data_IF_484029986967
#
_entry.id   IF_484029986967
#
_cell.length_a   1.000
_cell.length_b   1.000
_cell.length_c   1.000
_cell.angle_alpha   90.00
_cell.angle_beta   90.00
_cell.angle_gamma   90.00
#
_symmetry.space_group_name_H-M   'P 1'
#
loop_
_entity.id
_entity.type
_entity.pdbx_description
1 polymer ?
#
# COMPACT_ATOMS: atom_id res chain seq x y z
N UNK A 1 5.04 -15.13 12.21
CA UNK A 1 4.01 -15.38 11.58
C UNK A 1 2.80 -13.94 11.80
N UNK A 2 2.90 -13.11 13.20
CA UNK A 2 2.01 -11.93 13.43
C UNK A 2 2.53 -10.90 12.97
N UNK A 3 4.05 -10.59 13.08
CA UNK A 3 4.89 -9.70 12.51
C UNK A 3 4.45 -9.12 10.94
N UNK A 4 4.42 -10.26 10.25
CA UNK A 4 4.69 -10.31 8.27
C UNK A 4 3.34 -9.76 8.33
N UNK A 5 2.10 -10.13 8.85
CA UNK A 5 1.22 -9.72 8.25
C UNK A 5 0.30 -8.37 8.74
N UNK A 6 1.34 -7.96 10.15
CA UNK A 6 1.11 -6.47 10.24
C UNK A 6 1.68 -5.86 9.17
N UNK A 7 3.22 -6.03 9.14
CA UNK A 7 3.60 -5.25 8.66
C UNK A 7 3.13 -4.99 6.85
N UNK A 8 2.46 -5.69 6.63
CA UNK A 8 1.91 -6.18 5.22
C UNK A 8 0.63 -5.27 5.08
N UNK A 9 -0.20 -5.51 6.03
CA UNK A 9 -1.00 -4.72 6.19
C UNK A 9 -0.68 -2.93 6.37
N UNK A 10 0.42 -2.86 7.08
CA UNK A 10 1.02 -1.45 7.34
C UNK A 10 1.55 -1.05 6.32
N UNK A 11 2.22 -1.56 5.27
CA UNK A 11 2.46 -0.98 4.10
C UNK A 11 1.24 -0.85 2.92
N UNK A 12 -0.04 -1.77 3.00
CA UNK A 12 -1.18 -1.41 2.33
C UNK A 12 -1.65 -0.36 2.81
N UNK A 13 -1.90 -0.27 4.24
CA UNK A 13 -2.46 1.17 4.34
C UNK A 13 -1.98 1.89 4.28
N UNK A 14 -0.46 2.59 4.48
CA UNK A 14 0.39 3.35 3.77
C UNK A 14 0.31 3.96 2.21
N UNK A 15 0.10 2.88 1.22
CA UNK A 15 -0.10 3.06 -0.08
C UNK A 15 -1.09 3.15 -0.19
N UNK A 16 -2.19 2.26 0.00
CA UNK A 16 -4.18 3.01 0.20
C UNK A 16 -4.38 4.77 0.50
N UNK A 17 -3.52 5.31 1.51
CA UNK A 17 -3.86 6.46 1.68
C UNK A 17 -3.16 7.09 0.74
N UNK A 18 -1.98 6.97 0.11
CA UNK A 18 -1.29 7.87 -0.94
C UNK A 18 -1.96 7.54 -2.42
N UNK A 19 -2.47 6.55 -2.84
CA UNK A 19 -3.39 6.45 -3.83
C UNK A 19 -4.59 7.51 -3.28
N UNK A 20 -5.20 7.05 -2.19
CA UNK A 20 -6.28 8.44 -1.99
C UNK A 20 -5.76 9.54 -2.11
N UNK A 21 -5.13 9.88 -1.67
CA UNK A 21 -4.06 11.48 -2.49
C UNK A 21 -4.10 12.00 -3.23
N UNK A 22 -3.38 10.70 -4.27
CA UNK A 22 -3.31 11.05 -5.45
C UNK A 22 -4.57 11.64 -6.32
N UNK A 23 -5.24 10.27 -6.13
CA UNK A 23 -7.06 11.02 -6.36
C UNK A 23 -7.17 11.73 -6.05
N UNK A 24 -7.56 12.20 -4.98
CA UNK A 24 -7.88 13.60 -4.60
C UNK A 24 -7.12 14.72 -5.50
N UNK A 25 -5.91 15.02 -5.65
CA UNK A 25 -5.51 15.96 -6.46
C UNK A 25 -5.56 15.58 -8.01
N UNK A 26 -6.57 14.91 -8.17
CA UNK A 26 -6.90 14.90 -9.83
C UNK A 26 -5.81 13.98 -10.95
N UNK A 27 -5.07 14.00 -10.09
CA UNK A 27 -3.74 13.01 -10.74
C UNK A 27 -4.50 11.40 -11.54
N UNK A 28 -5.28 10.93 -10.75
CA UNK A 28 -5.76 9.72 -11.01
C UNK A 28 -7.49 9.86 -11.24
N UNK A 29 -8.06 9.32 -12.01
CA UNK A 29 -9.32 9.32 -12.56
C UNK A 29 -10.13 8.96 -11.04
N UNK A 30 -11.19 9.94 -11.53
CA UNK A 30 -11.99 9.77 -9.82
C UNK A 30 -12.84 8.26 -9.86
N UNK A 31 -12.94 7.58 -11.06
CA UNK A 31 -13.81 6.45 -10.89
C UNK A 31 -12.82 5.03 -10.44
N UNK A 32 -12.02 5.33 -10.27
CA UNK A 32 -11.24 3.56 -9.74
C UNK A 32 -11.56 2.70 -8.81
N UNK A 33 -12.76 2.94 -8.12
CA UNK A 33 -13.48 2.15 -7.30
C UNK A 33 -12.69 0.89 -6.84
N UNK A 34 -12.64 0.11 -7.02
CA UNK A 34 -12.25 -1.46 -6.43
C UNK A 34 -10.87 -1.33 -7.14
N UNK A 35 -10.94 -0.94 -8.17
CA UNK A 35 -9.29 -0.87 -8.85
C UNK A 35 -7.94 -0.14 -8.17
N UNK A 36 -8.64 0.90 -7.37
CA UNK A 36 -7.98 1.40 -6.74
C UNK A 36 -6.97 0.18 -5.13
N UNK A 37 -8.31 -0.07 -4.69
CA UNK A 37 -7.68 -1.19 -3.65
C UNK A 37 -6.78 -2.18 -4.25
N UNK A 38 -7.19 -2.46 -5.48
CA UNK A 38 -6.34 -3.79 -6.50
C UNK A 38 -4.61 -3.13 -6.61
N UNK A 39 -4.92 -2.14 -6.93
CA UNK A 39 -3.05 -1.02 -7.17
C UNK A 39 -2.55 -0.69 -5.86
N UNK A 40 -3.63 -0.60 -4.97
CA UNK A 40 -2.89 -0.24 -3.31
C UNK A 40 -2.31 -1.61 -2.79
N UNK A 41 -2.79 -3.13 -3.19
CA UNK A 41 -2.39 -3.85 -2.77
C UNK A 41 -0.90 -4.22 -3.45
N UNK A 42 -0.70 -4.03 -5.17
CA UNK A 42 0.20 -4.51 -6.27
C UNK A 42 1.52 -3.31 -5.02
N UNK A 43 1.16 -1.65 -5.03
CA UNK A 43 2.24 -1.12 -3.91
C UNK A 43 2.33 -1.81 -3.20
N UNK A 44 1.77 -1.66 -2.02
CA UNK A 44 1.86 -2.64 -0.59
C UNK A 44 2.52 -3.64 -0.44
N UNK A 45 2.82 -4.87 -1.69
CA UNK A 45 3.44 -5.71 -1.61
C UNK A 45 4.33 -5.47 -2.12
N UNK A 46 4.75 -4.55 -2.85
CA UNK A 46 6.55 -3.43 -3.64
C UNK A 46 6.89 -3.31 -1.87
N UNK A 47 6.20 -1.89 -1.27
CA UNK A 47 6.88 -1.49 -0.16
C UNK A 47 7.03 -2.36 0.81
N UNK A 48 6.02 -3.16 1.04
CA UNK A 48 6.39 -4.42 2.07
C UNK A 48 8.24 -5.16 1.81
N UNK A 49 8.46 -5.02 0.40
CA UNK A 49 9.55 -6.04 0.42
C UNK A 49 10.26 -4.94 0.18
N UNK A 50 10.51 -3.88 -0.01
CA UNK A 50 11.42 -2.63 0.21
C UNK A 50 11.96 -2.21 1.47
N UNK A 51 11.08 -2.02 2.57
CA UNK A 51 11.06 -1.20 4.00
C UNK A 51 10.44 -2.36 4.88
N UNK A 52 9.47 -2.55 5.24
CA UNK A 52 9.00 -3.46 6.40
C UNK A 52 9.96 -5.07 5.81
N UNK A 53 10.25 -5.43 5.09
CA UNK A 53 11.11 -7.20 5.53
C UNK A 53 11.95 -6.84 6.09
N UNK A 54 12.74 -5.32 5.69
CA UNK A 54 14.26 -5.26 6.37
C UNK A 54 14.00 -5.03 7.91
N UNK A 55 12.90 -4.86 8.35
CA UNK A 55 12.67 -4.61 9.67
C UNK A 55 12.53 -5.51 10.64
N UNK A 56 12.28 -6.91 9.78
CA UNK A 56 11.78 -8.31 10.24
C UNK A 56 13.70 -8.74 10.62
N UNK A 57 14.48 -8.47 9.87
CA UNK A 57 15.61 -9.23 9.89
C UNK A 57 16.76 -8.20 10.97
N UNK A 58 16.27 -6.74 11.49
CA UNK A 58 17.12 -6.11 12.75
C UNK A 58 16.64 -6.55 14.09
#
# INVERSE_FOLDING_TARGET
MKKIIWLLLSSFGIMFAILSWVQESGLLASEMGAKKGLLAVLFGIILYIFVPSKMDKI
#
